data_IF_084720079643
#
_entry.id   IF_084720079643
#
_cell.length_a   1.000
_cell.length_b   1.000
_cell.length_c   1.000
_cell.angle_alpha   90.00
_cell.angle_beta   90.00
_cell.angle_gamma   90.00
#
_symmetry.space_group_name_H-M   'P 1'
#
loop_
_entity.id
_entity.type
_entity.pdbx_description
1 polymer ?
#
# COMPACT_ATOMS: atom_id res chain seq x y z
N UNK A 1 24.00 11.91 -17.42
CA UNK A 1 23.48 12.39 -16.29
C UNK A 1 22.11 11.43 -16.77
N UNK A 2 22.01 10.22 -16.74
CA UNK A 2 20.37 9.41 -16.65
C UNK A 2 19.52 10.68 -15.93
N UNK A 3 18.10 10.96 -15.81
CA UNK A 3 17.48 11.62 -15.76
C UNK A 3 17.13 10.21 -14.94
N UNK A 4 16.52 9.31 -14.04
CA UNK A 4 15.45 8.29 -13.14
C UNK A 4 14.58 8.60 -13.27
N UNK A 5 13.50 8.14 -14.01
CA UNK A 5 12.11 8.53 -14.20
C UNK A 5 12.13 8.38 -12.88
N UNK A 6 11.03 9.05 -12.08
CA UNK A 6 10.60 8.09 -10.68
C UNK A 6 9.40 7.17 -10.91
N UNK A 7 10.55 6.24 -9.94
CA UNK A 7 9.17 4.42 -9.99
C UNK A 7 7.74 5.25 -10.14
N UNK A 8 6.96 5.81 -8.96
CA UNK A 8 5.94 6.54 -9.13
C UNK A 8 5.13 6.75 -10.24
N UNK A 9 5.60 7.21 -10.86
CA UNK A 9 5.21 7.62 -12.64
C UNK A 9 4.85 6.15 -13.34
N UNK A 10 5.49 5.41 -13.01
CA UNK A 10 5.23 4.06 -13.40
C UNK A 10 4.04 3.41 -12.94
N UNK A 11 3.90 3.33 -11.78
CA UNK A 11 3.28 2.64 -11.07
C UNK A 11 1.70 3.56 -11.34
N UNK A 12 1.49 4.78 -11.33
CA UNK A 12 0.78 5.50 -11.83
C UNK A 12 0.00 5.08 -13.64
N UNK A 13 1.09 5.14 -14.53
CA UNK A 13 0.61 4.39 -15.74
C UNK A 13 0.00 3.29 -15.57
N UNK A 14 0.65 2.52 -15.07
CA UNK A 14 -0.12 0.99 -15.08
C UNK A 14 -1.26 0.56 -14.05
N UNK A 15 -1.63 1.25 -13.27
CA UNK A 15 -2.94 1.58 -12.29
C UNK A 15 -4.03 2.20 -13.60
N UNK A 16 -3.60 3.16 -13.88
CA UNK A 16 -4.28 3.99 -14.90
C UNK A 16 -4.58 3.48 -16.34
N UNK A 17 -3.50 2.40 -16.71
CA UNK A 17 -3.77 1.43 -17.79
C UNK A 17 -4.55 0.09 -17.68
N UNK A 18 -4.69 -0.18 -16.30
CA UNK A 18 -5.77 -1.32 -15.64
C UNK A 18 -7.13 -0.80 -15.05
N UNK A 19 -7.26 0.69 -15.20
CA UNK A 19 -8.47 1.11 -14.94
C UNK A 19 -8.90 1.10 -16.24
N UNK A 20 -8.11 1.60 -17.27
CA UNK A 20 -8.70 1.90 -18.51
C UNK A 20 -8.90 0.61 -19.11
N UNK A 21 -8.33 -0.20 -18.74
CA UNK A 21 -8.98 -1.77 -19.39
C UNK A 21 -9.97 -2.25 -18.46
N UNK A 22 -9.63 -2.06 -17.16
CA UNK A 22 -11.07 -2.84 -16.05
C UNK A 22 -11.93 -2.46 -16.92
N UNK A 23 -12.29 -0.95 -17.25
CA UNK A 23 -13.68 -0.18 -17.99
C UNK A 23 -13.97 -0.75 -18.95
N UNK A 24 -13.28 -0.55 -20.01
CA UNK A 24 -13.27 -1.08 -21.51
C UNK A 24 -13.23 -2.06 -21.95
N UNK A 25 -12.76 -3.37 -21.24
CA UNK A 25 -12.74 -4.59 -21.61
C UNK A 25 -13.55 -5.90 -20.92
N UNK A 26 -13.09 -5.19 -19.28
CA UNK A 26 -14.03 -6.04 -18.31
C UNK A 26 -14.76 -5.62 -17.73
N UNK A 27 -16.00 -4.38 -18.32
CA UNK A 27 -16.85 -4.37 -17.80
C UNK A 27 -17.27 -3.70 -16.11
N UNK A 28 -15.96 -3.16 -15.62
CA UNK A 28 -15.98 -2.91 -14.41
C UNK A 28 -16.99 -1.71 -13.93
N UNK A 29 -17.81 -2.44 -13.08
CA UNK A 29 -18.85 -1.66 -12.19
C UNK A 29 -18.24 -0.14 -11.94
N UNK A 30 -17.56 0.73 -12.30
CA UNK A 30 -16.94 1.84 -11.96
C UNK A 30 -17.44 2.99 -13.30
N UNK A 31 -18.36 4.59 -12.74
CA UNK A 31 -18.60 5.06 -13.87
C UNK A 31 -17.48 6.19 -14.10
N UNK A 32 -17.26 7.00 -14.77
CA UNK A 32 -16.18 7.57 -15.24
C UNK A 32 -15.75 8.87 -14.12
N UNK A 33 -17.73 9.39 -13.56
CA UNK A 33 -18.40 10.04 -12.68
C UNK A 33 -17.44 9.76 -11.67
N UNK A 34 -17.07 8.44 -11.02
CA UNK A 34 -16.95 8.01 -9.76
C UNK A 34 -15.23 7.89 -9.29
N UNK A 35 -15.07 7.59 -10.72
CA UNK A 35 -13.09 7.76 -10.83
C UNK A 35 -12.77 9.15 -10.89
N UNK A 36 -13.80 10.08 -11.18
CA UNK A 36 -13.05 11.64 -11.20
C UNK A 36 -13.33 12.15 -9.72
N UNK A 37 -14.76 11.33 -8.86
CA UNK A 37 -15.03 11.91 -7.43
C UNK A 37 -13.84 11.41 -6.65
N UNK A 38 -13.26 10.04 -6.87
CA UNK A 38 -12.24 9.46 -5.88
C UNK A 38 -11.09 9.74 -6.42
N UNK A 39 -10.20 10.67 -7.63
CA UNK A 39 -9.11 11.18 -7.80
C UNK A 39 -9.37 11.97 -7.56
N UNK A 40 -10.35 13.19 -7.67
CA UNK A 40 -10.49 14.49 -7.09
C UNK A 40 -10.78 14.87 -5.81
N UNK A 41 -11.33 13.62 -5.06
CA UNK A 41 -11.27 13.76 -3.34
C UNK A 41 -9.75 13.40 -2.43
N UNK A 42 -9.14 12.53 -3.62
CA UNK A 42 -7.53 11.87 -3.06
C UNK A 42 -6.93 13.02 -2.86
N UNK A 43 -6.97 13.87 -4.31
CA UNK A 43 -6.15 15.28 -4.43
C UNK A 43 -6.21 15.96 -3.92
N UNK A 44 -7.59 16.44 -3.01
CA UNK A 44 -8.30 17.70 -2.72
C UNK A 44 -7.43 17.37 -0.91
N UNK A 45 -7.64 15.90 -0.25
CA UNK A 45 -7.79 15.51 0.62
C UNK A 45 -5.91 15.53 0.93
N UNK A 46 -5.00 15.29 0.43
CA UNK A 46 -3.70 15.52 0.07
C UNK A 46 -3.37 16.64 0.09
N UNK A 47 -3.77 17.57 -0.67
CA UNK A 47 -3.41 19.29 -0.20
C UNK A 47 -3.55 19.31 1.03
N UNK A 48 -4.86 19.53 1.36
CA UNK A 48 -5.51 19.96 2.88
C UNK A 48 -4.73 19.24 4.10
N UNK A 49 -4.30 18.00 4.03
CA UNK A 49 -3.66 17.63 4.69
C UNK A 49 -1.79 17.73 5.00
N UNK A 50 -1.48 17.85 3.55
CA UNK A 50 -0.37 18.53 3.55
C UNK A 50 -0.01 19.94 4.11
N UNK A 51 -1.22 20.88 4.00
CA UNK A 51 -0.88 22.23 4.28
C UNK A 51 -0.85 22.24 5.76
N UNK A 52 -2.15 21.61 6.39
CA UNK A 52 -2.16 21.27 7.90
C UNK A 52 -0.83 20.72 8.78
N UNK A 53 0.10 19.50 7.67
CA UNK A 53 0.93 19.19 8.41
C UNK A 53 2.22 19.86 8.26
N UNK A 54 2.21 21.47 7.82
CA UNK A 54 3.27 22.00 7.03
C UNK A 54 4.42 22.08 6.26
N UNK A 55 3.48 21.10 5.53
CA UNK A 55 4.86 20.35 4.29
C UNK A 55 5.03 21.62 3.05
N UNK A 56 6.52 21.94 2.71
CA UNK A 56 6.75 22.71 1.69
C UNK A 56 6.34 22.60 0.33
N UNK A 57 5.50 21.64 -0.07
CA UNK A 57 5.35 21.60 -1.64
C UNK A 57 4.17 19.92 -1.81
N UNK A 58 3.49 20.65 -2.73
CA UNK A 58 2.07 19.63 -2.83
C UNK A 58 2.93 18.40 -4.07
N UNK A 59 2.71 17.17 -3.66
CA UNK A 59 3.18 16.19 -4.44
C UNK A 59 1.98 15.36 -4.64
N UNK A 60 1.15 15.23 -6.06
CA UNK A 60 0.23 14.38 -6.40
C UNK A 60 0.39 13.11 -6.28
N UNK A 61 1.49 12.65 -6.76
CA UNK A 61 1.65 11.37 -7.21
C UNK A 61 1.07 10.12 -6.34
N UNK A 62 1.44 10.39 -5.11
CA UNK A 62 1.09 9.60 -3.89
C UNK A 62 -0.19 9.42 -3.87
N UNK A 63 -1.30 10.22 -3.84
CA UNK A 63 -2.38 10.72 -4.08
C UNK A 63 -2.92 9.66 -5.19
N UNK A 64 -2.40 9.86 -6.27
CA UNK A 64 -3.00 9.61 -7.45
C UNK A 64 -2.78 7.99 -7.62
N UNK A 65 -1.48 7.63 -6.59
CA UNK A 65 -1.59 5.82 -6.83
C UNK A 65 -3.01 5.30 -5.60
N UNK A 66 -2.66 6.00 -4.54
CA UNK A 66 -3.44 5.57 -3.21
C UNK A 66 -5.52 5.87 -4.32
N UNK A 67 -5.59 7.13 -5.28
CA UNK A 67 -7.14 6.37 -6.02
C UNK A 67 -7.21 6.11 -6.65
N UNK A 68 -6.23 6.10 -7.82
CA UNK A 68 -6.50 5.04 -9.03
C UNK A 68 -6.32 3.45 -8.26
N UNK A 69 -6.00 3.31 -7.24
CA UNK A 69 -6.00 1.72 -6.60
C UNK A 69 -7.24 2.25 -5.99
N UNK A 70 -7.67 2.77 -5.43
CA UNK A 70 -9.34 3.11 -4.78
C UNK A 70 -10.76 2.98 -6.01
N UNK A 71 -10.14 3.50 -7.14
CA UNK A 71 -10.83 2.91 -8.63
C UNK A 71 -10.92 1.47 -8.80
N UNK A 72 -9.78 0.94 -8.75
CA UNK A 72 -9.41 -0.54 -9.05
C UNK A 72 -10.51 -1.18 -8.13
N UNK A 73 -10.38 -1.07 -6.52
CA UNK A 73 -10.86 -2.18 -5.79
C UNK A 73 -11.90 -1.65 -4.87
N UNK A 74 -12.18 -0.69 -4.84
CA UNK A 74 -13.19 -0.28 -4.02
C UNK A 74 -14.78 -0.11 -4.37
N UNK A 75 -15.90 -0.92 -3.98
CA UNK A 75 -16.88 -0.82 -4.26
C UNK A 75 -18.10 -0.50 -3.40
N UNK A 76 -19.11 0.24 -3.25
CA UNK A 76 -20.32 0.87 -2.66
C UNK A 76 -21.14 1.51 -3.11
N UNK A 77 -22.23 0.98 -3.00
CA UNK A 77 -23.73 2.18 -3.58
C UNK A 77 -23.95 3.75 -2.95
N UNK A 78 -22.98 3.90 -2.06
CA UNK A 78 -22.69 5.55 -1.80
C UNK A 78 -21.83 5.99 -2.30
N UNK A 79 -22.20 7.48 -3.38
CA UNK A 79 -21.51 8.07 -2.96
C UNK A 79 -20.65 8.64 -2.10
N UNK A 80 -21.08 9.19 -0.80
CA UNK A 80 -20.48 9.69 0.36
C UNK A 80 -19.79 8.73 1.37
N UNK A 81 -19.90 7.53 1.09
CA UNK A 81 -19.10 5.99 1.20
C UNK A 81 -17.95 6.23 0.92
N UNK A 82 -18.00 6.50 -0.48
CA UNK A 82 -16.92 6.46 -1.48
C UNK A 82 -15.85 7.63 -1.32
N UNK A 83 -16.32 8.64 -0.91
CA UNK A 83 -15.27 10.16 -0.42
C UNK A 83 -14.98 9.66 0.41
N UNK A 84 -15.58 9.41 1.73
CA UNK A 84 -15.26 8.86 3.24
C UNK A 84 -13.80 8.36 3.08
N UNK A 85 -14.33 6.92 2.73
CA UNK A 85 -13.10 6.11 1.83
C UNK A 85 -11.72 6.96 1.33
N UNK A 86 -11.96 7.61 0.32
CA UNK A 86 -11.09 8.65 -0.05
C UNK A 86 -10.22 9.36 1.08
N UNK A 87 -10.89 10.01 1.66
CA UNK A 87 -10.64 10.96 2.94
C UNK A 87 -10.00 9.76 4.08
N UNK A 88 -10.10 8.72 4.14
CA UNK A 88 -9.78 8.04 5.28
C UNK A 88 -8.48 7.27 4.39
N UNK A 89 -8.08 7.13 3.81
CA UNK A 89 -7.21 6.36 2.68
C UNK A 89 -5.80 7.61 3.13
N UNK A 90 -6.77 8.61 2.52
CA UNK A 90 -5.36 9.93 2.36
C UNK A 90 -4.95 9.87 3.83
N UNK A 91 -6.23 10.51 4.64
CA UNK A 91 -5.36 11.28 6.21
C UNK A 91 -4.60 10.06 6.86
N UNK A 92 -5.15 8.68 6.64
CA UNK A 92 -4.34 7.83 7.31
C UNK A 92 -2.15 7.93 6.73
N UNK A 93 -2.08 8.52 6.10
CA UNK A 93 -0.69 8.89 5.62
C UNK A 93 -0.15 9.49 6.37
N UNK A 94 -1.04 10.90 6.71
CA UNK A 94 -0.13 11.97 7.61
C UNK A 94 -0.55 11.59 9.20
N UNK A 95 -1.63 10.96 9.80
CA UNK A 95 -1.61 10.42 11.11
C UNK A 95 -1.21 8.97 11.24
N UNK A 96 -1.29 7.74 10.82
CA UNK A 96 -1.47 6.88 10.88
C UNK A 96 0.92 6.44 10.65
N UNK A 97 2.07 7.17 10.94
CA UNK A 97 3.01 7.36 11.15
C UNK A 97 3.83 6.64 12.23
N UNK A 98 4.78 5.86 11.99
CA UNK A 98 5.88 5.55 12.91
C UNK A 98 7.03 6.04 12.74
N UNK A 99 8.17 7.01 13.37
CA UNK A 99 9.57 7.74 13.25
C UNK A 99 9.31 7.87 11.20
N UNK A 100 8.24 9.14 11.12
CA UNK A 100 7.99 9.21 10.12
C UNK A 100 8.03 8.26 8.57
N UNK A 101 7.66 6.57 9.07
CA UNK A 101 7.37 5.99 7.85
C UNK A 101 5.92 5.20 7.83
N UNK A 102 5.04 5.68 6.93
CA UNK A 102 3.73 5.45 7.13
C UNK A 102 3.47 3.24 7.81
N UNK A 103 2.45 3.54 8.43
CA UNK A 103 2.45 2.04 9.45
C UNK A 103 1.82 1.35 8.59
N UNK A 104 1.10 1.73 7.70
CA UNK A 104 -0.14 1.10 6.80
C UNK A 104 0.02 1.61 5.27
N UNK A 105 -0.23 0.53 4.61
CA UNK A 105 -0.37 0.93 3.22
C UNK A 105 -2.16 1.28 3.05
N UNK A 106 -1.63 2.80 2.53
CA UNK A 106 -3.02 3.67 2.88
C UNK A 106 -4.04 3.18 2.21
N UNK A 107 -4.35 2.81 1.08
CA UNK A 107 -5.34 1.80 0.17
C UNK A 107 -5.74 0.51 1.05
N UNK A 108 -5.05 -0.29 1.83
CA UNK A 108 -5.31 -1.16 2.46
C UNK A 108 -6.07 -0.44 3.90
N UNK A 109 -5.48 0.14 4.31
CA UNK A 109 -5.94 0.77 5.62
C UNK A 109 -7.41 1.47 5.12
N UNK A 110 -7.84 2.22 4.47
CA UNK A 110 -8.94 2.94 4.37
C UNK A 110 -10.12 2.17 3.87
N UNK A 111 -9.65 0.97 2.91
CA UNK A 111 -10.47 -0.24 2.09
C UNK A 111 -11.06 -1.06 3.73
N UNK A 112 -9.95 -1.85 4.40
CA UNK A 112 -10.51 -2.49 5.46
C UNK A 112 -10.96 -1.70 6.68
N UNK A 113 -10.51 -0.21 7.24
CA UNK A 113 -11.41 0.26 8.05
C UNK A 113 -12.77 1.02 7.72
N UNK A 114 -13.05 0.93 6.39
CA UNK A 114 -14.47 1.02 6.06
C UNK A 114 -15.21 0.21 5.83
N UNK A 115 -14.89 -0.96 5.36
CA UNK A 115 -15.56 -2.55 5.60
C UNK A 115 -16.06 -2.72 6.93
N UNK A 116 -15.11 -2.47 8.07
CA UNK A 116 -15.49 -2.41 9.39
C UNK A 116 -16.82 -1.78 10.43
N UNK A 117 -16.58 -0.30 8.93
CA UNK A 117 -17.11 0.86 10.01
C UNK A 117 -18.73 0.84 9.49
N UNK A 118 -18.73 0.24 8.27
CA UNK A 118 -19.74 0.69 7.90
C UNK A 118 -20.58 -0.64 7.35
N UNK A 119 -20.13 -1.43 6.84
CA UNK A 119 -20.28 -3.09 6.41
C UNK A 119 -21.23 -2.16 4.69
N UNK A 120 -21.30 -1.22 4.43
CA UNK A 120 -21.65 -1.13 3.43
C UNK A 120 -20.80 -0.98 1.96
N UNK A 121 -19.04 -0.78 2.59
CA UNK A 121 -17.86 -0.78 1.47
C UNK A 121 -17.41 -2.43 0.91
N UNK A 122 -17.06 -2.97 -0.09
CA UNK A 122 -16.07 -3.72 -0.16
C UNK A 122 -15.33 -3.69 -0.71
N UNK A 123 -14.87 -4.98 -1.76
CA UNK A 123 -13.79 -5.11 -2.40
C UNK A 123 -14.48 -6.60 -3.23
N UNK A 124 -14.56 -6.25 -4.88
CA UNK A 124 -14.84 -7.74 -5.55
C UNK A 124 -13.76 -8.32 -6.27
N UNK A 125 -12.92 -9.52 -5.66
CA UNK A 125 -12.20 -10.23 -6.56
C UNK A 125 -12.28 -10.13 -7.78
N UNK A 126 -13.48 -10.65 -8.15
CA UNK A 126 -14.34 -11.41 -9.02
C UNK A 126 -14.40 -10.77 -10.31
N UNK A 127 -14.33 -9.53 -9.87
CA UNK A 127 -14.63 -8.54 -11.36
C UNK A 127 -13.30 -8.34 -12.15
N UNK A 128 -12.16 -9.30 -11.76
CA UNK A 128 -10.67 -9.08 -12.34
C UNK A 128 -10.98 -10.21 -13.41
N UNK A 129 -11.88 -11.12 -13.65
CA UNK A 129 -11.76 -12.41 -14.11
C UNK A 129 -10.86 -13.25 -13.72
N UNK A 130 -10.56 -14.36 -14.58
CA UNK A 130 -9.37 -15.63 -14.45
C UNK A 130 -8.76 -15.59 -16.04
N UNK A 131 -8.65 -14.78 -16.51
CA UNK A 131 -8.31 -14.71 -17.93
C UNK A 131 -6.62 -14.54 -17.72
N UNK A 132 -6.02 -15.47 -17.76
CA UNK A 132 -4.57 -16.05 -18.30
C UNK A 132 -3.75 -14.77 -18.52
N UNK A 133 -4.33 -14.24 -19.95
CA UNK A 133 -3.81 -12.62 -20.56
C UNK A 133 -4.01 -11.81 -19.52
N UNK A 134 -4.98 -11.47 -18.95
CA UNK A 134 -4.64 -10.33 -17.79
C UNK A 134 -4.18 -10.55 -16.91
N UNK A 135 -3.58 -11.52 -15.97
CA UNK A 135 -3.21 -12.28 -15.25
C UNK A 135 -1.47 -11.93 -15.69
N UNK A 136 -1.14 -12.53 -16.99
CA UNK A 136 0.18 -11.92 -17.78
C UNK A 136 -0.04 -10.38 -17.71
N UNK A 137 -0.36 -9.66 -17.91
CA UNK A 137 0.09 -8.38 -18.38
C UNK A 137 0.00 -7.47 -17.10
N UNK A 138 -1.06 -7.94 -16.26
CA UNK A 138 -0.78 -7.57 -14.79
C UNK A 138 0.61 -7.85 -13.94
N UNK A 139 0.85 -9.17 -14.30
CA UNK A 139 2.45 -9.85 -13.81
C UNK A 139 3.82 -8.68 -14.44
N UNK A 140 3.33 -8.19 -15.78
CA UNK A 140 4.08 -7.44 -16.40
C UNK A 140 4.58 -6.35 -15.92
N UNK A 141 3.38 -5.59 -16.20
CA UNK A 141 3.52 -4.10 -15.90
C UNK A 141 3.93 -3.79 -14.16
N UNK A 142 3.04 -4.73 -13.52
CA UNK A 142 3.61 -4.82 -11.97
C UNK A 142 5.14 -5.14 -11.76
N UNK A 143 5.51 -6.45 -12.00
CA UNK A 143 6.81 -6.50 -12.59
C UNK A 143 8.02 -5.38 -12.60
N UNK A 144 7.47 -4.61 -13.76
CA UNK A 144 8.63 -3.28 -14.33
C UNK A 144 8.37 -2.27 -12.82
N UNK A 145 7.36 -1.96 -12.16
CA UNK A 145 7.22 -1.22 -11.20
C UNK A 145 7.58 -1.74 -9.74
N UNK A 146 7.60 -2.64 -9.76
CA UNK A 146 8.26 -3.35 -8.54
C UNK A 146 9.92 -3.35 -8.74
N UNK A 147 10.43 -3.53 -9.62
CA UNK A 147 11.49 -4.19 -9.94
C UNK A 147 12.39 -2.68 -10.29
N UNK A 148 11.69 -1.34 -10.33
CA UNK A 148 11.69 -0.11 -10.21
C UNK A 148 11.75 0.54 -8.91
N UNK A 149 11.25 0.06 -8.12
CA UNK A 149 10.76 0.26 -6.75
C UNK A 149 11.97 -0.78 -5.94
N UNK A 150 12.74 -2.13 -6.74
CA UNK A 150 13.69 -2.63 -5.57
C UNK A 150 13.06 -2.96 -4.22
N UNK A 151 11.45 -3.88 -4.86
CA UNK A 151 10.57 -4.65 -4.42
C UNK A 151 10.37 -5.75 -4.42
N UNK A 152 11.20 -6.31 -5.87
CA UNK A 152 10.50 -7.52 -6.30
C UNK A 152 11.01 -8.86 -5.70
N UNK A 153 11.36 -8.60 -4.20
CA UNK A 153 12.08 -9.65 -3.26
C UNK A 153 10.76 -10.03 -2.70
N UNK A 154 10.16 -8.78 -1.87
CA UNK A 154 9.18 -8.75 -1.17
C UNK A 154 7.61 -9.58 -2.22
N UNK A 155 7.44 -9.05 -3.21
CA UNK A 155 6.34 -9.68 -4.18
C UNK A 155 6.65 -11.01 -4.39
N UNK A 156 8.06 -11.48 -4.93
CA UNK A 156 8.04 -12.94 -5.13
C UNK A 156 8.14 -13.51 -3.84
N UNK A 157 8.27 -13.35 -2.54
CA UNK A 157 8.61 -13.99 -1.37
C UNK A 157 6.99 -14.41 -0.92
N UNK A 158 6.25 -13.25 -1.26
CA UNK A 158 4.73 -13.47 -0.96
C UNK A 158 4.23 -13.90 -1.98
N UNK A 159 4.46 -14.55 -3.43
CA UNK A 159 3.87 -15.21 -4.53
C UNK A 159 3.90 -16.52 -4.33
N UNK A 160 5.67 -16.69 -3.92
CA UNK A 160 6.08 -18.04 -3.79
C UNK A 160 5.31 -18.46 -2.70
N UNK A 161 5.60 -18.06 -1.17
CA UNK A 161 5.24 -18.31 -0.02
C UNK A 161 3.41 -18.70 -0.16
N UNK A 162 2.34 -17.48 -0.86
CA UNK A 162 1.14 -17.93 -0.95
C UNK A 162 0.72 -18.75 -1.73
N UNK A 163 1.79 -19.28 -3.02
CA UNK A 163 1.39 -20.16 -4.00
C UNK A 163 1.50 -21.69 -3.20
N UNK A 164 2.70 -21.39 -2.39
CA UNK A 164 2.75 -22.94 -1.77
C UNK A 164 1.84 -23.73 -0.90
N UNK A 165 1.64 -22.47 -0.43
CA UNK A 165 0.00 -22.82 0.93
C UNK A 165 -0.74 -23.30 -0.10
N UNK A 166 -1.36 -22.56 -0.93
CA UNK A 166 -2.56 -22.91 -1.81
C UNK A 166 -2.62 -24.70 -2.22
N UNK A 167 -0.78 -24.54 -3.00
CA UNK A 167 -0.69 -25.98 -3.92
C UNK A 167 -0.68 -26.90 -2.39
N UNK A 168 0.09 -26.60 -1.59
CA UNK A 168 0.08 -27.71 -0.32
C UNK A 168 -1.01 -28.17 0.44
N UNK A 169 -2.12 -27.11 0.40
CA UNK A 169 -3.65 -27.13 0.79
C UNK A 169 -4.05 -28.02 -0.41
N UNK A 170 -4.00 -27.85 -1.90
CA UNK A 170 -4.98 -28.67 -2.46
C UNK A 170 -4.33 -30.25 -2.51
N UNK A 171 -2.74 -30.01 -2.39
CA UNK A 171 -2.33 -31.57 -2.29
C UNK A 171 -3.12 -32.45 -0.92
N UNK A 172 -3.31 -31.85 0.15
CA UNK A 172 -3.99 -32.25 1.54
C UNK A 172 -5.21 -32.67 1.52
N UNK A 173 -6.35 -31.89 0.72
CA UNK A 173 -7.52 -32.13 0.25
C UNK A 173 -7.84 -32.88 -0.51
N UNK A 174 -6.67 -33.38 -1.84
CA UNK A 174 -7.18 -34.04 -2.83
C UNK A 174 -7.51 -33.23 -3.97
N UNK A 175 -7.88 -32.07 -3.85
CA UNK A 175 -8.25 -30.94 -4.70
C UNK A 175 -7.29 -30.70 -6.07
N UNK A 176 -8.28 -30.75 -7.22
CA UNK A 176 -7.14 -30.87 -8.68
C UNK A 176 -6.31 -29.39 -8.72
N UNK A 177 -5.31 -29.69 -9.11
CA UNK A 177 -4.30 -28.33 -9.46
C UNK A 177 -3.98 -27.37 -10.14
N UNK A 178 -5.62 -27.49 -10.87
CA UNK A 178 -6.37 -26.14 -11.84
C UNK A 178 -6.63 -25.33 -10.58
N UNK A 179 -6.95 -25.64 -9.02
CA UNK A 179 -8.08 -24.59 -8.48
C UNK A 179 -6.58 -23.95 -8.06
N UNK A 180 -5.96 -23.94 -6.95
CA UNK A 180 -4.55 -23.34 -6.95
C UNK A 180 -3.92 -22.44 -7.91
N UNK A 181 -3.90 -22.91 -9.05
CA UNK A 181 -2.82 -22.57 -10.85
C UNK A 181 -4.54 -21.39 -10.87
N UNK A 182 -5.46 -21.86 -10.75
CA UNK A 182 -6.40 -20.47 -11.41
C UNK A 182 -6.56 -19.50 -10.12
N UNK A 183 -6.25 -19.48 -9.09
CA UNK A 183 -5.90 -18.66 -7.97
C UNK A 183 -4.89 -17.54 -7.94
N UNK A 184 -4.03 -18.24 -8.69
CA UNK A 184 -3.00 -17.30 -8.78
C UNK A 184 -2.86 -16.63 -9.54
N UNK A 185 -3.94 -16.71 -10.68
CA UNK A 185 -4.10 -16.19 -12.33
C UNK A 185 -4.86 -14.77 -11.84
N UNK A 186 -5.57 -14.83 -10.57
CA UNK A 186 -6.61 -14.01 -10.21
C UNK A 186 -6.35 -12.09 -10.15
N UNK A 187 -6.62 -11.51 -10.78
CA UNK A 187 -6.47 -10.18 -11.18
C UNK A 187 -6.15 -9.09 -9.83
N UNK A 188 -6.99 -9.79 -8.87
CA UNK A 188 -7.08 -9.11 -7.26
C UNK A 188 -5.59 -9.43 -6.30
N UNK A 189 -5.41 -11.05 -6.46
CA UNK A 189 -3.30 -11.29 -5.54
C UNK A 189 -2.62 -10.71 -6.61
N UNK A 190 -3.06 -10.04 -7.83
CA UNK A 190 -1.71 -10.16 -8.74
C UNK A 190 -1.57 -8.56 -8.19
N UNK A 191 -2.69 -7.84 -8.49
CA UNK A 191 -2.89 -6.46 -8.19
C UNK A 191 -1.99 -6.35 -6.55
N UNK A 192 -2.52 -6.71 -5.68
CA UNK A 192 -2.22 -7.39 -4.18
C UNK A 192 -0.71 -7.43 -3.92
N UNK A 193 -0.09 -8.16 -4.88
CA UNK A 193 1.19 -8.77 -4.94
C UNK A 193 2.02 -7.44 -5.62
N UNK A 194 1.54 -6.73 -6.44
CA UNK A 194 2.71 -5.94 -7.16
C UNK A 194 2.49 -4.38 -6.77
N UNK A 195 1.76 -4.23 -6.24
CA UNK A 195 0.99 -2.63 -5.88
C UNK A 195 0.57 -2.32 -4.77
N UNK A 196 0.34 -3.45 -3.80
CA UNK A 196 -0.08 -3.21 -2.42
C UNK A 196 1.02 -3.81 -0.98
N UNK A 197 1.32 -5.22 -1.21
CA UNK A 197 2.53 -5.41 -0.55
C UNK A 197 3.89 -5.17 -0.72
N UNK A 198 4.27 -4.46 -1.56
CA UNK A 198 5.10 -4.34 -2.44
C UNK A 198 5.32 -2.38 -2.27
N UNK A 199 4.70 -1.77 -1.44
CA UNK A 199 4.94 -0.68 -1.29
C UNK A 199 5.85 -0.34 -0.51
N UNK A 200 7.30 0.52 -0.70
CA UNK A 200 8.59 1.02 0.10
C UNK A 200 8.18 1.47 0.85
N UNK A 201 7.30 2.07 1.05
CA UNK A 201 6.96 2.88 2.64
C UNK A 201 6.08 2.45 3.51
N UNK A 202 5.94 1.49 3.43
CA UNK A 202 5.37 0.37 4.58
C UNK A 202 5.90 -0.90 4.94
N UNK A 203 6.78 -1.41 3.85
CA UNK A 203 7.66 -2.22 3.94
C UNK A 203 8.65 -2.41 5.29
N UNK A 204 8.81 -3.18 5.65
CA UNK A 204 10.59 -3.36 6.22
C UNK A 204 11.36 -3.00 5.23
N UNK A 205 12.38 -2.44 6.13
CA UNK A 205 13.72 -1.79 5.25
C UNK A 205 14.69 -3.08 4.70
N UNK A 206 15.00 -3.90 5.55
CA UNK A 206 15.84 -5.18 5.51
C UNK A 206 15.26 -6.19 4.38
N UNK A 207 16.17 -6.78 3.31
CA UNK A 207 15.48 -7.45 2.46
C UNK A 207 15.24 -8.98 3.39
N UNK A 208 15.98 -8.95 4.20
CA UNK A 208 15.43 -10.64 5.24
C UNK A 208 13.73 -9.98 6.43
N UNK A 209 13.98 -9.36 6.19
CA UNK A 209 12.48 -8.21 6.95
C UNK A 209 11.15 -8.62 5.91
N UNK A 210 12.03 -8.33 5.03
CA UNK A 210 10.77 -8.22 3.53
C UNK A 210 10.36 -9.21 3.22
N UNK A 211 11.11 -10.28 3.37
CA UNK A 211 10.54 -12.00 3.02
C UNK A 211 9.67 -12.51 4.32
N UNK A 212 10.48 -12.08 5.37
CA UNK A 212 9.62 -12.37 6.41
C UNK A 212 8.50 -11.97 6.86
N UNK A 213 8.33 -10.70 6.28
CA UNK A 213 7.15 -9.91 6.15
C UNK A 213 5.76 -10.03 5.45
N UNK A 214 6.33 -10.77 4.00
CA UNK A 214 5.22 -11.48 2.91
C UNK A 214 5.22 -12.87 2.66
N UNK A 215 6.15 -13.80 3.94
CA UNK A 215 5.14 -14.88 4.29
C UNK A 215 4.44 -14.87 5.31
N UNK A 216 4.46 -13.97 6.51
CA UNK A 216 3.43 -13.96 7.42
C UNK A 216 2.36 -13.28 6.74
N UNK A 217 2.11 -12.21 5.93
CA UNK A 217 1.02 -11.75 5.06
C UNK A 217 0.32 -13.04 4.49
N UNK A 218 1.64 -13.78 3.59
CA UNK A 218 0.82 -15.01 3.06
C UNK A 218 0.29 -16.00 3.86
N UNK A 219 0.45 -16.04 4.93
CA UNK A 219 -0.14 -16.86 5.94
C UNK A 219 -1.25 -16.68 6.43
N UNK A 220 -1.40 -15.80 7.04
CA UNK A 220 -2.07 -14.49 7.82
C UNK A 220 -3.76 -14.51 6.57
N UNK A 221 -3.13 -14.25 5.12
CA UNK A 221 -4.07 -14.38 4.71
C UNK A 221 -4.63 -15.54 4.38
N UNK A 222 -3.97 -16.52 4.19
CA UNK A 222 -4.04 -18.13 4.18
C UNK A 222 -5.15 -18.42 4.98
N UNK A 223 -4.98 -18.16 6.30
CA UNK A 223 -5.75 -18.36 7.50
C UNK A 223 -6.72 -17.48 7.52
N UNK A 224 -6.72 -16.49 7.01
CA UNK A 224 -7.96 -15.80 7.37
C UNK A 224 -8.88 -16.60 6.21
N UNK A 225 -8.83 -16.67 4.88
CA UNK A 225 -9.50 -17.39 3.66
C UNK A 225 -10.20 -18.75 4.43
N UNK A 226 -9.26 -19.45 4.85
CA UNK A 226 -9.38 -20.94 5.06
C UNK A 226 -9.55 -21.66 6.12
N UNK A 227 -9.48 -20.47 7.60
CA UNK A 227 -9.82 -21.04 8.45
C UNK A 227 -11.19 -20.09 9.34
N UNK A 228 -11.44 -18.70 8.92
CA UNK A 228 -12.23 -18.08 8.88
C UNK A 228 -13.07 -17.74 8.19
N UNK A 229 -13.19 -18.50 7.21
CA UNK A 229 -14.23 -18.44 5.74
C UNK A 229 -14.37 -17.34 5.75
N UNK A 230 -13.28 -15.98 5.40
CA UNK A 230 -13.48 -14.44 5.69
C UNK A 230 -13.40 -13.99 3.95
N UNK A 231 -14.17 -13.11 3.25
CA UNK A 231 -13.07 -12.79 2.27
C UNK A 231 -12.82 -11.50 2.22
N UNK A 232 -11.74 -11.50 1.37
CA UNK A 232 -9.97 -10.42 1.40
C UNK A 232 -9.51 -10.71 2.23
N UNK A 233 -8.96 -11.99 2.80
CA UNK A 233 -8.28 -12.23 3.48
C UNK A 233 -6.57 -11.89 3.48
N UNK A 234 -6.02 -11.29 2.24
CA UNK A 234 -5.01 -10.64 2.15
C UNK A 234 -4.98 -9.07 2.35
N UNK A 235 -6.28 -8.46 2.02
CA UNK A 235 -6.36 -7.12 2.92
C UNK A 235 -6.72 -7.72 4.50
N UNK A 236 -7.12 -8.12 5.29
CA UNK A 236 -7.06 -8.65 6.48
C UNK A 236 -5.72 -9.05 7.14
N UNK A 237 -5.20 -9.82 6.11
CA UNK A 237 -3.86 -9.94 6.68
C UNK A 237 -2.72 -8.61 6.96
N UNK A 238 -2.51 -7.97 5.94
CA UNK A 238 -1.62 -7.27 5.56
C UNK A 238 -2.01 -5.64 6.37
N UNK A 239 -3.82 -5.40 6.94
CA UNK A 239 -3.43 -4.44 7.52
C UNK A 239 -3.23 -4.85 9.02
N UNK A 240 -3.58 -6.17 9.57
CA UNK A 240 -2.97 -6.55 11.03
C UNK A 240 -1.66 -6.69 11.01
N UNK A 241 -1.14 -7.05 9.94
CA UNK A 241 0.03 -7.36 10.23
C UNK A 241 1.27 -5.81 9.74
N UNK A 242 0.45 -4.76 9.51
CA UNK A 242 1.69 -3.68 9.17
C UNK A 242 2.01 -3.23 10.01
N UNK A 243 1.73 -3.29 11.51
CA UNK A 243 1.72 -2.32 13.11
C UNK A 243 2.99 -3.48 13.59
N UNK A 244 3.14 -5.09 12.65
CA UNK A 244 4.40 -5.21 13.38
C UNK A 244 5.76 -5.00 12.32
N UNK A 245 5.56 -3.99 11.38
CA UNK A 245 6.69 -3.74 10.64
C UNK A 245 7.85 -2.77 11.63
N UNK A 246 7.10 -2.01 12.30
CA UNK A 246 8.49 -1.33 13.16
C UNK A 246 9.01 -2.31 14.10
N UNK A 247 8.49 -3.12 14.45
CA UNK A 247 9.16 -4.60 15.41
C UNK A 247 10.27 -5.11 14.21
N UNK A 248 9.73 -5.80 13.40
CA UNK A 248 10.66 -6.05 12.30
C UNK A 248 11.76 -5.57 11.98
N UNK A 249 11.41 -4.14 11.69
CA UNK A 249 12.40 -3.21 11.44
C UNK A 249 13.76 -3.15 12.74
N UNK A 250 13.07 -3.15 13.98
CA UNK A 250 14.28 -3.47 14.71
C UNK A 250 14.81 -4.72 15.16
N UNK A 251 14.23 -5.83 14.85
CA UNK A 251 15.19 -7.04 14.89
C UNK A 251 16.20 -7.48 13.74
N UNK A 252 15.65 -6.85 12.79
CA UNK A 252 16.45 -7.16 10.93
C UNK A 252 16.72 -5.94 10.57
N UNK A 253 17.03 -5.06 11.09
CA UNK A 253 17.58 -3.44 10.58
C UNK A 253 18.31 -3.56 9.00
N UNK A 254 17.71 -2.21 8.14
CA UNK A 254 18.07 -2.36 6.81
C UNK A 254 18.43 -0.78 6.73
N UNK A 255 18.47 -0.39 5.24
CA UNK A 255 18.01 1.02 5.25
C UNK A 255 17.12 1.80 4.74
N UNK A 256 16.22 2.85 5.09
CA UNK A 256 15.00 3.11 4.87
C UNK A 256 15.51 3.74 3.08
N UNK A 257 13.92 3.48 2.86
CA UNK A 257 13.84 3.54 0.97
C UNK A 257 13.75 5.52 0.65
N UNK A 258 14.35 5.34 -0.07
CA UNK A 258 14.47 6.76 -0.44
C UNK A 258 13.80 7.13 -1.52
N UNK A 259 12.96 7.76 -2.33
CA UNK A 259 12.44 7.78 -3.53
C UNK A 259 13.54 8.58 -4.54
N UNK A 260 14.30 9.70 -4.01
CA UNK A 260 14.78 10.15 -4.63
C UNK A 260 16.31 9.99 -5.16
N UNK A 261 16.55 8.63 -4.70
CA UNK A 261 17.35 7.88 -4.78
C UNK A 261 18.76 8.50 -4.51
N UNK A 262 18.46 9.60 -3.53
CA UNK A 262 20.38 9.45 -2.53
C UNK A 262 20.58 8.60 -1.78
N UNK A 263 21.83 8.45 -1.68
CA UNK A 263 22.55 7.62 -1.15
C UNK A 263 21.76 6.96 -0.01
N UNK A 264 21.83 5.63 0.39
CA UNK A 264 21.40 4.64 1.41
C UNK A 264 21.95 5.45 2.58
N UNK A 265 21.16 6.44 3.13
CA UNK A 265 21.96 6.72 4.68
C UNK A 265 21.54 5.51 5.90
N UNK A 266 22.29 4.71 6.28
CA UNK A 266 22.33 3.92 7.54
C UNK A 266 21.33 5.11 8.27
N UNK A 267 20.31 4.33 8.53
CA UNK A 267 19.40 4.88 10.20
C UNK A 267 20.25 5.24 11.03
N UNK A 268 20.57 6.55 11.81
CA UNK A 268 21.17 6.81 12.94
C UNK A 268 21.22 5.43 13.79
N UNK A 269 22.30 5.33 14.87
CA UNK A 269 22.23 4.63 15.76
C UNK A 269 21.34 5.58 16.82
N UNK A 270 20.52 4.37 17.47
CA UNK A 270 19.35 5.44 18.43
C UNK A 270 20.47 5.78 19.58
N UNK A 271 20.58 7.27 19.57
CA UNK A 271 20.79 8.24 20.85
C UNK A 271 19.50 7.47 21.46
N UNK A 272 19.89 7.33 23.14
CA UNK A 272 18.55 7.28 24.24
C UNK A 272 18.16 8.79 23.93
N UNK A 273 16.59 8.14 24.32
CA UNK A 273 15.75 9.42 24.30
C UNK A 273 16.07 10.03 25.67
N UNK A 274 16.50 11.17 25.53
CA UNK A 274 16.77 12.04 26.36
C UNK A 274 15.64 13.03 26.26
N UNK A 275 14.76 12.94 27.02
CA UNK A 275 13.68 14.01 26.94
C UNK A 275 14.74 15.44 27.04
N UNK A 276 14.06 15.85 26.11
CA UNK A 276 14.76 17.62 26.33
C UNK A 276 13.65 18.07 26.65
N UNK A 277 13.75 18.57 28.20
CA UNK A 277 12.61 19.15 28.29
C UNK A 277 11.99 20.38 27.65
N UNK A 278 10.73 20.60 27.67
CA UNK A 278 9.61 21.42 26.70
C UNK A 278 9.97 23.20 26.70
N UNK A 279 11.48 22.84 27.84
CA UNK A 279 11.10 24.43 27.69
C UNK A 279 12.12 25.67 26.59
N UNK A 280 12.70 24.92 25.58
CA UNK A 280 13.22 25.04 24.26
C UNK A 280 12.93 26.27 23.42
N UNK A 281 11.39 26.22 23.53
CA UNK A 281 10.32 26.46 22.35
C UNK A 281 9.71 28.11 22.43
N UNK A 282 10.43 28.61 23.57
CA UNK A 282 10.18 30.52 23.93
C UNK A 282 11.00 31.00 22.88
N UNK A 283 10.66 32.18 22.13
CA UNK A 283 11.51 33.01 21.47
C UNK A 283 12.84 33.99 22.45
N UNK A 284 13.96 33.83 22.03
CA UNK A 284 14.74 34.62 22.84
C UNK A 284 14.47 35.92 22.44
N UNK A 285 13.54 36.96 22.75
CA UNK A 285 13.69 38.27 23.00
C UNK A 285 14.85 38.87 22.99
N UNK A 286 15.52 39.99 21.71
CA UNK A 286 16.37 40.53 21.87
C UNK A 286 16.70 41.52 22.61
N UNK A 287 17.50 41.33 24.22
CA UNK A 287 17.99 42.34 24.88
C UNK A 287 18.76 43.23 24.23
N UNK A 288 17.81 44.57 24.56
CA UNK A 288 18.49 46.11 23.71
C UNK A 288 19.27 46.27 24.43
N UNK A 289 20.57 47.20 23.84
CA UNK A 289 21.47 47.75 24.50
C UNK A 289 21.41 48.54 25.39
N UNK A 290 22.19 48.08 26.71
CA UNK A 290 22.02 49.02 27.93
C UNK A 290 23.40 50.46 27.90
N UNK A 291 22.48 51.35 27.88
CA UNK A 291 23.23 52.52 27.51
C UNK A 291 23.85 52.98 29.07
N UNK A 292 25.23 52.74 29.34
CA UNK A 292 25.87 53.37 30.26
C UNK A 292 27.43 54.03 29.79
#
# INVERSE_FOLDING_TARGET
MRTRFDPRAYQIAALAGLLAYGMAGLAFDVSIGRVALLLATALATQYLAGRLAGLPGFDPRSALISGLSLCLLLRTNSEALAVGTAVVTIASKFVLRWNGKHLFNPTNFGLVAMILATHAVWVSPGQWGSAAFLGFLVACLGGMVVNRAARSDVTLAFLVGYGALLFLRAAWLGDPMSIPLHQLQGGALLIFAFFMISDPKTTPDSRAGRVLFAILVAAGGAYVQFRLYRPNGLLWSLAVLSPAVPLIDRLLPGCRYDWAGRARIPAPPRKGVTHAPVLDLLPQLPLGPTRG
#
